data_IF_433401865747
#
_entry.id   IF_433401865747
#
_cell.length_a   1.000
_cell.length_b   1.000
_cell.length_c   1.000
_cell.angle_alpha   90.00
_cell.angle_beta   90.00
_cell.angle_gamma   90.00
#
_symmetry.space_group_name_H-M   'P 1'
#
loop_
_entity.id
_entity.type
_entity.pdbx_description
1 polymer ?
#
# COMPACT_ATOMS: atom_id res chain seq x y z
N UNK A 1 19.76 -21.15 -7.54
CA UNK A 1 18.24 -20.56 -6.44
C UNK A 1 17.38 -19.63 -7.20
N UNK A 2 15.76 -20.09 -7.21
CA UNK A 2 14.79 -19.85 -8.08
C UNK A 2 14.34 -17.87 -7.59
N UNK A 3 14.18 -16.79 -8.70
CA UNK A 3 14.18 -15.46 -7.79
C UNK A 3 12.82 -15.27 -7.29
N UNK A 4 11.77 -16.08 -7.25
CA UNK A 4 10.71 -16.12 -7.17
C UNK A 4 10.20 -16.77 -6.24
N UNK A 5 10.70 -17.12 -5.13
CA UNK A 5 10.75 -17.71 -3.84
C UNK A 5 9.69 -16.80 -2.64
N UNK A 6 10.20 -15.98 -2.56
CA UNK A 6 9.42 -14.79 -1.41
C UNK A 6 8.12 -14.25 -2.08
N UNK A 7 6.94 -14.21 -1.03
CA UNK A 7 5.87 -13.22 -1.38
C UNK A 7 6.10 -11.79 -1.66
N UNK A 8 5.33 -10.85 -1.98
CA UNK A 8 5.54 -9.30 -2.48
C UNK A 8 5.63 -8.90 -0.84
N UNK A 9 4.69 -9.19 0.08
CA UNK A 9 4.67 -9.03 1.59
C UNK A 9 5.70 -8.99 1.94
N UNK A 10 6.24 -10.26 2.04
CA UNK A 10 7.67 -10.51 2.77
C UNK A 10 8.89 -9.23 2.11
N UNK A 11 9.14 -9.10 0.95
CA UNK A 11 9.66 -8.89 0.41
C UNK A 11 10.34 -6.81 0.57
N UNK A 12 8.72 -6.76 0.75
CA UNK A 12 8.81 -5.16 1.76
C UNK A 12 8.60 -4.98 2.60
N UNK A 13 8.05 -6.31 3.61
CA UNK A 13 9.05 -6.32 5.52
C UNK A 13 10.60 -6.56 4.94
N UNK A 14 11.43 -7.11 4.47
CA UNK A 14 12.41 -7.69 4.18
C UNK A 14 13.50 -6.02 3.81
N UNK A 15 12.56 -5.15 2.91
CA UNK A 15 13.72 -4.01 2.21
C UNK A 15 13.12 -2.73 3.00
N UNK A 16 11.79 -2.94 3.62
CA UNK A 16 11.51 -2.09 4.70
C UNK A 16 12.47 -1.73 6.07
N UNK A 17 12.70 -2.59 6.22
CA UNK A 17 13.21 -3.10 7.92
C UNK A 17 14.20 -2.82 7.56
N UNK A 18 15.48 -3.50 6.84
CA UNK A 18 17.05 -2.94 6.51
C UNK A 18 17.30 -1.49 6.86
N UNK A 19 16.18 -0.82 7.01
CA UNK A 19 16.83 0.84 7.82
C UNK A 19 15.84 1.65 8.19
N UNK A 20 15.09 1.74 8.94
CA UNK A 20 14.18 2.70 9.21
C UNK A 20 13.83 4.27 8.72
N UNK A 21 15.51 4.95 8.66
CA UNK A 21 15.15 6.14 8.73
C UNK A 21 15.60 6.30 7.53
N UNK A 22 15.70 5.68 6.60
CA UNK A 22 15.97 5.81 5.12
C UNK A 22 14.17 6.34 4.42
N UNK A 23 14.80 7.69 3.67
CA UNK A 23 13.85 7.79 2.77
C UNK A 23 13.81 6.46 1.52
N UNK A 24 12.05 6.43 1.92
CA UNK A 24 11.90 5.24 0.36
C UNK A 24 10.99 5.47 -0.89
N UNK A 25 10.30 6.82 -0.53
CA UNK A 25 9.33 7.30 -1.12
C UNK A 25 8.76 8.60 -1.27
N UNK A 26 8.69 9.80 -2.09
CA UNK A 26 8.38 11.29 -1.85
C UNK A 26 7.47 11.57 -2.32
N UNK A 27 6.71 12.19 -1.80
CA UNK A 27 5.20 12.68 -2.38
C UNK A 27 4.91 14.07 -2.78
N UNK A 28 5.05 14.35 -3.82
CA UNK A 28 4.79 15.37 -4.83
C UNK A 28 3.67 15.82 -4.33
N UNK A 29 2.62 15.53 -4.13
CA UNK A 29 1.08 16.03 -3.84
C UNK A 29 0.97 16.68 -2.18
N UNK A 30 2.13 16.41 -1.34
CA UNK A 30 2.45 16.64 0.09
C UNK A 30 3.82 17.94 -0.25
N UNK A 31 4.06 18.54 -1.37
CA UNK A 31 5.35 19.32 -1.29
C UNK A 31 6.52 18.40 -1.63
N UNK A 32 6.79 18.00 -1.98
CA UNK A 32 7.98 16.60 -1.64
C UNK A 32 8.49 16.06 -0.55
N UNK A 33 7.18 15.86 0.20
CA UNK A 33 7.33 15.10 1.35
C UNK A 33 8.11 14.13 1.59
N UNK A 34 9.23 13.70 1.70
CA UNK A 34 9.90 12.44 2.12
C UNK A 34 9.16 11.88 3.34
N UNK A 35 9.25 9.98 2.79
CA UNK A 35 8.70 9.21 3.77
C UNK A 35 9.47 8.08 3.87
N UNK A 36 9.90 8.05 5.01
CA UNK A 36 10.95 7.33 5.98
C UNK A 36 10.25 5.45 5.36
N UNK A 37 11.31 4.77 5.94
CA UNK A 37 10.77 3.44 5.55
C UNK A 37 10.06 3.00 6.82
N UNK A 38 10.63 3.17 8.17
CA UNK A 38 9.74 2.46 9.17
C UNK A 38 8.54 3.19 9.32
N UNK A 39 8.56 4.88 8.72
CA UNK A 39 6.78 5.19 8.72
C UNK A 39 5.81 4.34 7.96
N UNK A 40 6.67 4.26 6.74
CA UNK A 40 6.08 3.39 5.46
C UNK A 40 5.65 1.92 6.17
N UNK A 41 6.33 1.20 6.92
CA UNK A 41 6.06 -0.50 6.89
C UNK A 41 5.34 -0.23 8.51
N UNK A 42 5.40 0.82 9.46
CA UNK A 42 4.83 0.93 10.42
C UNK A 42 3.25 1.81 10.26
N UNK A 43 2.99 2.20 9.22
CA UNK A 43 1.70 2.59 8.48
C UNK A 43 1.11 1.46 7.88
N UNK A 44 2.00 0.74 7.04
CA UNK A 44 1.11 -0.55 6.45
C UNK A 44 0.88 -1.58 7.21
N UNK A 45 1.67 -1.80 8.07
CA UNK A 45 1.05 -2.81 9.17
C UNK A 45 0.32 -2.33 10.10
N UNK A 46 -0.12 -1.54 10.65
CA UNK A 46 -0.78 -0.82 11.45
C UNK A 46 -2.14 -0.49 10.57
N UNK A 47 -2.69 -0.54 9.60
CA UNK A 47 -3.77 -0.55 8.66
C UNK A 47 -3.63 -1.81 8.29
N UNK A 48 -2.76 -2.80 8.18
CA UNK A 48 -3.18 -4.14 7.85
C UNK A 48 -3.96 -4.86 8.91
N UNK A 49 -3.79 -4.64 10.18
CA UNK A 49 -4.01 -5.13 11.57
C UNK A 49 -5.50 -4.92 11.40
N UNK A 50 -5.66 -3.63 11.01
CA UNK A 50 -7.29 -3.22 10.68
C UNK A 50 -7.96 -3.78 9.42
N UNK A 51 -7.53 -3.81 8.59
CA UNK A 51 -8.13 -4.54 7.34
C UNK A 51 -8.25 -6.15 7.51
N UNK A 52 -7.22 -6.86 8.03
CA UNK A 52 -7.81 -8.69 8.64
C UNK A 52 -8.60 -8.50 9.35
N UNK A 53 -8.91 -7.46 10.02
CA UNK A 53 -9.93 -7.49 11.27
C UNK A 53 -11.67 -7.66 10.39
N UNK A 54 -11.40 -5.97 10.09
CA UNK A 54 -12.81 -5.25 9.45
C UNK A 54 -13.27 -5.53 8.03
N UNK A 55 -12.36 -5.98 7.53
CA UNK A 55 -12.82 -6.52 5.58
C UNK A 55 -12.71 -7.98 5.64
N UNK A 56 -13.35 -9.15 5.89
CA UNK A 56 -13.38 -10.28 5.48
C UNK A 56 -13.10 -10.05 3.86
N UNK A 57 -13.18 -9.42 2.99
CA UNK A 57 -13.16 -10.22 1.38
C UNK A 57 -11.94 -9.87 1.29
N UNK A 58 -11.49 -10.84 0.22
CA UNK A 58 -10.11 -10.79 -0.57
C UNK A 58 -9.64 -9.78 -1.26
N UNK A 59 -10.56 -9.08 -1.86
CA UNK A 59 -10.27 -7.89 -2.89
C UNK A 59 -10.72 -6.61 -2.39
N UNK A 60 -10.04 -5.29 -1.92
CA UNK A 60 -10.36 -4.37 -1.56
C UNK A 60 -9.86 -3.12 -2.59
N UNK A 61 -10.72 -2.63 -2.90
CA UNK A 61 -10.61 -1.15 -3.48
C UNK A 61 -9.86 -0.11 -2.87
N UNK A 62 -8.99 0.67 -3.97
CA UNK A 62 -8.36 1.93 -3.26
C UNK A 62 -8.62 2.65 -4.37
N UNK A 63 -9.24 3.77 -3.45
CA UNK A 63 -9.55 5.46 -4.06
C UNK A 63 -8.97 5.56 -4.18
N UNK A 64 -7.76 6.41 -3.85
CA UNK A 64 -6.82 7.57 -3.23
C UNK A 64 -6.15 7.66 -4.61
N UNK A 65 -5.55 9.29 -4.73
CA UNK A 65 -4.89 10.08 -5.33
C UNK A 65 -3.29 9.08 -5.13
N UNK A 66 -2.36 8.99 -6.38
CA UNK A 66 -1.26 8.33 -6.20
C UNK A 66 -0.56 9.76 -4.99
N UNK A 67 0.27 9.11 -4.37
CA UNK A 67 0.87 9.71 -3.14
C UNK A 67 1.19 8.26 -1.89
N UNK A 68 1.63 8.84 -0.78
CA UNK A 68 1.67 7.71 0.52
C UNK A 68 0.64 7.54 0.91
N UNK A 69 -0.71 8.02 1.11
CA UNK A 69 -2.09 7.11 1.22
C UNK A 69 -1.59 6.18 0.43
N UNK A 70 -2.00 6.51 -1.02
CA UNK A 70 -2.22 5.05 -1.95
C UNK A 70 -0.91 3.83 -1.75
N UNK A 71 0.28 4.55 -1.39
CA UNK A 71 1.49 3.22 -1.27
C UNK A 71 1.08 2.69 -0.06
N UNK A 72 0.64 3.14 1.24
CA UNK A 72 0.44 2.74 2.82
C UNK A 72 -0.73 1.64 2.34
N UNK A 73 -1.97 2.17 2.25
CA UNK A 73 -2.86 1.50 1.87
C UNK A 73 -2.75 0.31 0.60
N UNK A 74 -2.01 -0.17 -0.55
CA UNK A 74 -1.49 -0.95 -1.59
C UNK A 74 -0.27 -1.69 -0.60
N UNK A 75 0.41 -1.61 0.33
CA UNK A 75 1.30 -2.17 1.30
C UNK A 75 0.44 -3.32 2.10
N UNK A 76 -0.94 -2.47 2.88
CA UNK A 76 -1.33 -2.47 4.04
C UNK A 76 -2.15 -3.91 3.27
N UNK A 77 -2.87 -3.89 1.90
CA UNK A 77 -3.28 -5.14 1.69
C UNK A 77 -2.51 -5.94 1.17
N UNK A 78 -1.17 -5.89 0.99
CA UNK A 78 -0.78 -7.22 0.44
C UNK A 78 -0.27 -7.69 2.02
N UNK A 79 -0.07 -7.23 2.74
CA UNK A 79 0.72 -7.22 4.14
C UNK A 79 -0.65 -8.07 4.99
N UNK A 80 -2.01 -7.98 4.69
CA UNK A 80 -3.26 -8.24 5.33
C UNK A 80 -3.56 -9.88 4.39
N UNK A 81 -2.76 -10.13 3.00
CA UNK A 81 -3.06 -11.44 2.24
C UNK A 81 -4.34 -10.50 1.69
N UNK A 82 -4.57 -9.48 1.24
CA UNK A 82 -5.83 -9.38 0.48
C UNK A 82 -4.84 -8.98 -0.91
N UNK A 83 -6.04 -8.67 -2.09
CA UNK A 83 -5.54 -7.90 -3.27
C UNK A 83 -5.99 -6.81 -3.74
N UNK A 84 -5.33 -5.53 -3.63
CA UNK A 84 -5.34 -4.39 -4.01
C UNK A 84 -6.02 -4.32 -5.45
N UNK A 85 -7.16 -3.28 -5.32
CA UNK A 85 -8.14 -3.33 -6.31
C UNK A 85 -7.56 -1.30 -6.59
N UNK A 86 -6.80 -1.01 -7.65
CA UNK A 86 -6.73 -0.28 -7.60
C UNK A 86 -7.74 0.86 -8.56
N UNK A 87 -8.82 1.40 -8.39
CA UNK A 87 -9.61 2.14 -8.85
C UNK A 87 -9.06 3.78 -10.00
N UNK A 88 -9.57 4.67 -10.74
CA UNK A 88 -9.39 4.97 -11.30
C UNK A 88 -10.15 6.30 -10.40
N UNK A 89 -9.33 7.43 -9.71
CA UNK A 89 -9.71 8.15 -8.60
C UNK A 89 -10.37 9.57 -9.60
N UNK A 90 -9.74 9.41 -11.20
CA UNK A 90 -10.75 11.00 -12.13
C UNK A 90 -11.67 10.22 -12.56
N UNK A 91 -11.71 8.95 -12.88
CA UNK A 91 -12.88 8.35 -13.55
C UNK A 91 -14.33 8.87 -12.82
N UNK A 92 -15.31 9.97 -13.16
CA UNK A 92 -16.60 10.48 -13.28
C UNK A 92 -17.67 9.12 -12.94
N UNK A 93 -18.93 9.73 -12.24
CA UNK A 93 -19.47 8.28 -11.99
C UNK A 93 -20.15 7.45 -12.78
N UNK A 94 -20.13 7.72 -14.48
CA UNK A 94 -20.33 7.01 -15.11
C UNK A 94 -19.30 6.04 -15.25
N UNK A 95 -17.99 6.20 -15.07
CA UNK A 95 -17.03 5.53 -15.12
C UNK A 95 -17.16 4.03 -14.00
N UNK A 96 -17.52 4.92 -13.11
CA UNK A 96 -17.93 3.93 -12.12
C UNK A 96 -18.76 3.02 -11.52
N UNK A 97 -20.16 4.09 -12.37
CA UNK A 97 -21.48 2.76 -12.34
C UNK A 97 -20.84 1.24 -13.81
N UNK A 98 -20.21 1.69 -14.62
CA UNK A 98 -20.16 0.59 -15.53
C UNK A 98 -19.02 -0.80 -15.10
N UNK A 99 -18.37 -0.20 -13.98
CA UNK A 99 -17.60 -1.39 -14.06
C UNK A 99 -17.60 -2.06 -12.84
#
# INVERSE_FOLDING_TARGET
MSPLRDSLGLACVRGLARGSTRPVLVDAGMGGRRIRAGVLLGAGLALARRLKREVPEGRVGILLPPGAGGAIANLACVLAGKTPVNLNFTSGRAAAESA
#
